data_IF_187920967048
#
_entry.id   IF_187920967048
#
_cell.length_a   1.000
_cell.length_b   1.000
_cell.length_c   1.000
_cell.angle_alpha   90.00
_cell.angle_beta   90.00
_cell.angle_gamma   90.00
#
_symmetry.space_group_name_H-M   'P 1'
#
loop_
_entity.id
_entity.type
_entity.pdbx_description
1 polymer ?
#
# COMPACT_ATOMS: atom_id res chain seq x y z
N UNK A 1 8.47 -16.11 -27.17
CA UNK A 1 8.40 -15.35 -27.86
C UNK A 1 6.82 -14.42 -26.67
N UNK A 2 5.45 -15.13 -26.23
CA UNK A 2 4.67 -14.69 -24.95
C UNK A 2 5.80 -13.65 -24.17
N UNK A 3 6.39 -14.24 -23.19
CA UNK A 3 7.06 -13.44 -22.21
C UNK A 3 7.69 -11.98 -22.69
N UNK A 4 8.64 -12.15 -24.08
CA UNK A 4 9.19 -10.99 -24.65
C UNK A 4 8.10 -9.55 -24.80
N UNK A 5 6.59 -10.23 -25.65
CA UNK A 5 5.73 -9.25 -25.56
C UNK A 5 4.79 -9.07 -24.45
N UNK A 6 4.89 -9.69 -23.34
CA UNK A 6 4.57 -9.60 -21.96
C UNK A 6 4.85 -9.07 -21.32
N UNK A 7 6.67 -8.76 -21.50
CA UNK A 7 7.70 -7.40 -21.13
C UNK A 7 7.51 -5.85 -21.40
N UNK A 8 7.15 -6.36 -22.88
CA UNK A 8 6.94 -5.05 -23.50
C UNK A 8 5.74 -4.66 -23.30
N UNK A 9 4.44 -5.23 -22.80
CA UNK A 9 3.11 -4.48 -22.60
C UNK A 9 3.34 -3.58 -21.18
N UNK A 10 4.13 -5.03 -19.95
CA UNK A 10 4.60 -3.97 -18.70
C UNK A 10 5.30 -2.51 -18.81
N UNK A 11 6.37 -2.89 -19.60
CA UNK A 11 6.65 -1.45 -20.19
C UNK A 11 5.68 -0.01 -21.34
N UNK A 12 4.56 -0.29 -21.96
CA UNK A 12 3.43 -0.05 -22.28
C UNK A 12 3.21 0.63 -21.33
N UNK A 13 2.36 -0.07 -20.53
CA UNK A 13 1.61 0.78 -19.51
C UNK A 13 2.09 1.37 -18.53
N UNK A 14 3.97 1.43 -18.16
CA UNK A 14 4.19 2.23 -17.16
C UNK A 14 5.01 3.81 -18.25
N UNK A 15 5.20 3.39 -19.69
CA UNK A 15 4.93 4.88 -20.42
C UNK A 15 3.73 5.33 -20.72
N UNK A 16 2.61 4.80 -20.82
CA UNK A 16 1.14 5.34 -20.54
C UNK A 16 0.79 6.45 -19.54
N UNK A 17 1.10 5.86 -18.15
CA UNK A 17 1.48 6.98 -17.09
C UNK A 17 2.32 7.46 -17.37
N UNK A 18 3.44 7.67 -17.47
CA UNK A 18 4.33 8.51 -17.44
C UNK A 18 3.92 9.45 -18.46
N UNK A 19 3.66 9.20 -19.42
CA UNK A 19 3.38 10.20 -20.62
C UNK A 19 2.09 11.24 -20.33
N UNK A 20 1.16 10.62 -19.84
CA UNK A 20 0.23 11.39 -19.82
C UNK A 20 0.24 12.16 -18.47
N UNK A 21 0.45 11.58 -17.50
CA UNK A 21 1.15 12.16 -16.52
C UNK A 21 2.01 13.51 -16.56
N UNK A 22 2.82 13.52 -17.35
CA UNK A 22 3.72 14.69 -17.85
C UNK A 22 3.04 15.53 -18.41
N UNK A 23 2.05 15.07 -19.07
CA UNK A 23 1.57 16.25 -19.78
C UNK A 23 -0.34 16.81 -19.39
N UNK A 24 -0.42 16.47 -17.68
CA UNK A 24 -1.29 16.90 -16.86
C UNK A 24 -2.67 16.15 -17.57
N UNK A 25 -2.96 15.22 -17.92
CA UNK A 25 -3.78 14.35 -18.68
C UNK A 25 -4.49 13.19 -18.35
N UNK A 26 -4.74 13.49 -17.20
CA UNK A 26 -5.04 11.96 -16.06
C UNK A 26 -5.88 11.10 -16.72
N UNK A 27 -7.25 11.79 -17.29
CA UNK A 27 -8.38 10.81 -17.66
C UNK A 27 -8.21 10.05 -18.78
N UNK A 28 -7.71 10.81 -19.67
CA UNK A 28 -6.49 9.57 -20.88
C UNK A 28 -5.30 8.31 -20.16
N UNK A 29 -4.69 9.07 -19.33
CA UNK A 29 -4.19 7.91 -18.49
C UNK A 29 -5.20 7.04 -17.65
N UNK A 30 -6.41 7.68 -17.90
CA UNK A 30 -7.01 6.15 -16.82
C UNK A 30 -7.75 5.17 -17.86
N UNK A 31 -8.29 6.17 -18.94
CA UNK A 31 -8.94 5.53 -20.35
C UNK A 31 -8.09 4.20 -21.16
N UNK A 32 -6.95 4.62 -20.79
CA UNK A 32 -5.95 4.01 -21.92
C UNK A 32 -5.55 2.33 -20.71
N UNK A 33 -5.43 3.03 -20.03
CA UNK A 33 -5.66 1.42 -18.85
C UNK A 33 -6.53 0.63 -18.58
N UNK A 34 -7.64 1.47 -18.51
CA UNK A 34 -9.22 1.13 -18.61
C UNK A 34 -8.80 -0.36 -20.19
N UNK A 35 -8.69 -0.03 -21.37
CA UNK A 35 -8.97 -0.25 -22.24
C UNK A 35 -7.73 -1.12 -22.32
N UNK A 36 -6.45 -0.85 -21.98
CA UNK A 36 -5.80 -2.31 -21.59
C UNK A 36 -6.32 -2.99 -20.75
N UNK A 37 -6.70 -3.50 -19.68
CA UNK A 37 -7.40 -3.91 -19.06
C UNK A 37 -8.55 -4.90 -20.01
N UNK A 38 -9.16 -4.56 -20.36
CA UNK A 38 -10.24 -5.03 -21.44
C UNK A 38 -9.18 -6.09 -22.43
N UNK A 39 -8.18 -6.17 -22.75
CA UNK A 39 -7.79 -6.55 -23.70
C UNK A 39 -7.10 -8.07 -22.73
N UNK A 40 -7.48 -8.06 -21.51
CA UNK A 40 -7.13 -9.27 -20.77
C UNK A 40 -5.68 -9.60 -20.67
N UNK A 41 -4.92 -8.98 -20.04
CA UNK A 41 -3.56 -9.10 -20.19
C UNK A 41 -3.59 -9.83 -18.53
N UNK A 42 -2.03 -10.70 -19.11
CA UNK A 42 -2.12 -12.07 -17.73
C UNK A 42 -2.14 -11.00 -16.34
N UNK A 43 -2.35 -12.05 -15.39
CA UNK A 43 -2.20 -11.70 -14.10
C UNK A 43 -1.52 -10.89 -13.29
N UNK A 44 -0.24 -10.99 -13.81
CA UNK A 44 1.39 -10.66 -13.06
C UNK A 44 1.05 -8.66 -14.02
N UNK A 45 0.99 -8.89 -15.10
CA UNK A 45 0.43 -7.50 -15.86
C UNK A 45 -0.59 -6.75 -15.50
N UNK A 46 -1.92 -7.42 -15.22
CA UNK A 46 -3.40 -6.77 -14.79
C UNK A 46 -2.96 -5.83 -13.37
N UNK A 47 -2.29 -7.15 -12.51
CA UNK A 47 -1.94 -6.52 -10.97
C UNK A 47 -0.97 -5.06 -11.20
N UNK A 48 -0.06 -4.96 -12.13
CA UNK A 48 0.65 -3.92 -11.94
C UNK A 48 -0.13 -2.38 -12.69
N UNK A 49 -1.09 -2.99 -13.91
CA UNK A 49 -1.80 -1.79 -13.80
C UNK A 49 -3.47 -1.74 -13.06
N UNK A 50 -3.50 -2.00 -12.13
CA UNK A 50 -4.16 -1.59 -11.19
C UNK A 50 -3.23 -1.05 -9.84
N UNK A 51 -2.24 -1.58 -9.82
CA UNK A 51 -1.24 -0.45 -9.28
C UNK A 51 -0.90 0.59 -9.55
N UNK A 52 -1.00 1.03 -10.81
CA UNK A 52 -0.41 2.02 -11.51
C UNK A 52 -1.61 2.87 -11.81
N UNK A 53 -3.08 2.67 -11.82
CA UNK A 53 -4.40 3.14 -11.50
C UNK A 53 -4.57 3.66 -10.28
N UNK A 54 -4.04 3.14 -9.77
CA UNK A 54 -4.20 3.43 -8.06
C UNK A 54 -3.41 4.30 -7.38
N UNK A 55 -2.38 4.53 -7.61
CA UNK A 55 -1.18 5.76 -7.73
C UNK A 55 -1.77 6.82 -8.50
N UNK A 56 -2.31 6.71 -10.05
CA UNK A 56 -3.08 7.54 -10.54
C UNK A 56 -3.83 8.35 -10.07
N UNK A 57 -4.94 7.35 -9.34
CA UNK A 57 -6.17 7.75 -8.47
C UNK A 57 -5.13 8.75 -7.38
N UNK A 58 -4.09 8.53 -6.44
CA UNK A 58 -3.95 8.71 -5.43
C UNK A 58 -3.29 10.67 -5.94
N UNK A 59 -2.68 10.33 -6.79
CA UNK A 59 -1.95 11.87 -7.20
C UNK A 59 -2.56 13.08 -7.67
N UNK A 60 -4.95 12.17 -8.22
CA UNK A 60 -5.32 12.95 -7.70
C UNK A 60 -6.47 12.90 -6.72
N UNK A 61 -5.59 12.62 -5.97
CA UNK A 61 -6.36 12.46 -4.87
C UNK A 61 -7.51 12.36 -4.15
N UNK A 62 -7.95 11.28 -5.75
CA UNK A 62 -8.91 10.35 -5.03
C UNK A 62 -9.04 8.48 -4.84
N UNK A 63 -9.21 9.47 -3.29
CA UNK A 63 -8.38 8.46 -2.56
C UNK A 63 -8.93 6.73 -2.52
N UNK A 64 -10.87 6.83 -2.47
CA UNK A 64 -11.37 5.57 -2.76
C UNK A 64 -11.32 4.53 -4.01
N UNK A 65 -10.52 5.19 -5.08
CA UNK A 65 -10.56 4.82 -6.43
C UNK A 65 -8.87 4.57 -6.05
N UNK A 66 -8.16 5.22 -5.81
CA UNK A 66 -6.49 4.57 -5.46
C UNK A 66 -6.80 3.40 -4.64
N UNK A 67 -7.81 2.76 -3.30
CA UNK A 67 -7.75 1.79 -2.49
C UNK A 67 -8.41 0.79 -3.36
N UNK A 68 -9.37 1.24 -3.71
CA UNK A 68 -9.77 -0.08 -4.91
C UNK A 68 -9.02 -0.81 -5.88
N UNK A 69 -8.54 0.03 -6.50
CA UNK A 69 -7.02 -0.35 -7.63
C UNK A 69 -6.17 -0.72 -6.79
N UNK A 70 -5.48 -0.94 -5.52
CA UNK A 70 -4.37 -0.81 -5.04
C UNK A 70 -5.33 -2.58 -4.25
N UNK A 71 -6.33 -2.69 -4.14
CA UNK A 71 -6.90 -3.93 -3.31
C UNK A 71 -6.92 -5.00 -4.57
N UNK A 72 -7.77 -4.69 -5.97
CA UNK A 72 -7.66 -5.63 -7.09
C UNK A 72 -5.95 -5.76 -7.40
N UNK A 73 -4.81 -4.77 -7.59
CA UNK A 73 -3.45 -5.57 -7.44
C UNK A 73 -2.84 -6.51 -6.63
N UNK A 74 -3.49 -6.18 -5.31
CA UNK A 74 -3.25 -7.02 -3.99
C UNK A 74 -3.72 -8.69 -4.08
N UNK A 75 -4.86 -8.74 -4.75
CA UNK A 75 -5.90 -10.05 -4.91
C UNK A 75 -5.29 -10.93 -5.95
N UNK A 76 -4.03 -10.12 -6.43
CA UNK A 76 -3.69 -10.94 -7.77
C UNK A 76 -2.11 -10.99 -7.53
N UNK A 77 -1.94 -11.36 -5.94
CA UNK A 77 -0.88 -11.60 -5.37
C UNK A 77 0.53 -10.54 -5.64
N UNK A 78 0.07 -9.49 -5.74
CA UNK A 78 1.55 -8.47 -6.24
C UNK A 78 2.03 -8.05 -5.13
N UNK A 79 3.03 -7.93 -5.39
CA UNK A 79 4.44 -6.61 -4.09
C UNK A 79 3.72 -6.17 -3.17
N UNK A 80 4.69 -6.37 -2.19
CA UNK A 80 4.56 -6.80 -0.52
C UNK A 80 4.27 -4.32 0.07
N UNK A 81 5.10 -3.70 -1.55
CA UNK A 81 5.46 -2.46 -1.47
C UNK A 81 3.97 -1.69 -1.33
N UNK A 82 3.20 -2.05 -1.94
CA UNK A 82 1.28 -2.14 -2.35
C UNK A 82 0.65 -1.87 -1.30
N UNK A 83 0.85 -3.15 -0.38
CA UNK A 83 0.19 -3.57 0.73
C UNK A 83 0.70 -2.62 1.74
N UNK A 84 1.63 -2.06 2.24
CA UNK A 84 2.08 -1.01 3.15
C UNK A 84 1.87 0.14 2.76
N UNK A 85 1.37 0.59 1.74
CA UNK A 85 0.46 1.94 1.04
C UNK A 85 -0.82 1.49 1.48
N UNK A 86 -1.79 0.52 1.55
CA UNK A 86 -2.87 0.09 1.59
C UNK A 86 -3.21 -0.17 2.86
N UNK A 87 -1.89 -0.04 3.80
CA UNK A 87 -1.95 -0.09 5.78
C UNK A 87 -1.95 1.32 5.89
N UNK A 88 -1.19 1.99 5.35
CA UNK A 88 -1.66 3.74 5.20
C UNK A 88 -2.59 4.27 5.26
N UNK A 89 -2.65 4.04 4.23
CA UNK A 89 -3.97 4.39 3.59
C UNK A 89 -5.52 4.40 4.48
N UNK A 90 -5.60 2.85 4.80
CA UNK A 90 -6.57 2.50 5.92
C UNK A 90 -6.10 3.40 7.06
N UNK A 91 -4.89 3.38 7.67
CA UNK A 91 -4.55 3.57 8.96
C UNK A 91 -5.30 5.55 8.63
N UNK A 92 -4.62 6.10 7.59
CA UNK A 92 -5.03 7.59 7.64
C UNK A 92 -6.75 8.12 7.20
N UNK A 93 -7.39 7.36 6.66
CA UNK A 93 -8.90 6.92 6.68
C UNK A 93 -9.49 6.48 7.91
N UNK A 94 -8.85 6.55 8.36
CA UNK A 94 -9.08 5.42 10.14
C UNK A 94 -10.25 4.08 10.08
N UNK A 95 -10.00 3.72 9.13
CA UNK A 95 -10.13 2.54 9.12
C UNK A 95 -9.71 1.13 9.04
N UNK A 96 -9.24 1.44 10.33
CA UNK A 96 -8.57 0.72 11.75
C UNK A 96 -8.29 -1.17 11.87
N UNK A 97 -9.77 -1.66 11.48
CA UNK A 97 -10.14 -2.51 11.13
C UNK A 97 -9.62 -3.41 9.61
N UNK A 98 -9.74 -2.30 8.67
CA UNK A 98 -9.48 -2.93 7.51
C UNK A 98 -7.42 -3.39 7.70
N UNK A 99 -6.98 -1.20 7.98
CA UNK A 99 -5.69 -2.00 8.31
C UNK A 99 -5.34 -2.92 9.16
N UNK A 100 -5.37 -3.37 10.18
CA UNK A 100 -5.13 -4.93 11.13
C UNK A 100 -5.21 -5.69 10.21
N UNK A 101 -6.48 -6.25 9.40
CA UNK A 101 -6.86 -7.17 8.87
C UNK A 101 -5.85 -7.75 7.23
N UNK A 102 -5.68 -6.38 7.00
CA UNK A 102 -3.90 -6.29 6.02
C UNK A 102 -2.80 -6.12 6.47
N UNK A 103 -2.54 -5.78 8.04
CA UNK A 103 -1.23 -5.96 8.55
C UNK A 103 -1.28 -7.25 9.18
N UNK A 104 -2.47 -7.78 9.58
CA UNK A 104 -2.50 -9.52 9.55
C UNK A 104 -1.72 -10.59 8.76
N UNK A 105 -2.62 -10.18 7.40
CA UNK A 105 -2.30 -11.10 6.43
C UNK A 105 -0.80 -10.63 6.11
N UNK A 106 -0.05 -9.77 5.77
CA UNK A 106 1.20 -9.23 5.54
C UNK A 106 2.12 -9.51 6.76
N UNK A 107 2.10 -9.51 7.64
CA UNK A 107 2.97 -10.23 8.84
C UNK A 107 2.82 -11.39 8.85
N UNK A 108 2.19 -12.15 8.37
CA UNK A 108 1.91 -13.99 8.36
C UNK A 108 2.95 -14.18 7.10
N UNK A 109 3.29 -13.06 6.18
CA UNK A 109 3.58 -13.54 5.58
C UNK A 109 5.60 -13.22 5.40
N UNK A 110 5.26 -11.77 6.45
CA UNK A 110 6.88 -10.93 6.42
C UNK A 110 6.84 -10.58 7.85
N UNK A 111 6.74 -11.29 9.16
CA UNK A 111 6.67 -11.46 10.61
C UNK A 111 7.45 -9.98 10.89
N UNK A 112 8.99 -9.87 10.31
CA UNK A 112 10.02 -8.73 10.70
C UNK A 112 9.63 -7.45 10.00
N UNK A 113 8.53 -7.59 9.16
CA UNK A 113 8.29 -5.98 8.65
C UNK A 113 7.87 -4.94 9.70
N UNK A 114 9.03 -4.09 10.22
CA UNK A 114 8.90 -3.16 11.16
C UNK A 114 7.88 -1.76 10.72
N UNK A 115 7.47 -1.78 9.30
CA UNK A 115 6.67 -0.64 8.53
C UNK A 115 5.05 -1.17 8.90
N UNK A 116 4.67 -2.14 8.81
CA UNK A 116 3.71 -3.15 9.36
C UNK A 116 3.22 -3.40 11.16
N UNK A 117 4.51 -3.55 11.29
CA UNK A 117 4.27 -3.33 13.24
C UNK A 117 4.19 -1.95 13.79
N UNK A 118 4.89 -0.67 13.01
CA UNK A 118 4.59 0.34 13.27
C UNK A 118 3.41 0.82 13.08
N UNK A 119 2.60 0.95 12.06
CA UNK A 119 0.95 0.50 12.14
C UNK A 119 0.27 0.09 12.95
N UNK A 120 0.19 -1.27 13.32
CA UNK A 120 0.00 -1.73 13.98
C UNK A 120 -0.28 -1.25 15.70
N UNK A 121 0.95 -0.98 15.83
CA UNK A 121 1.78 -0.15 17.07
C UNK A 121 0.52 1.61 17.30
N UNK A 122 0.42 2.50 16.26
CA UNK A 122 -0.12 2.88 16.02
C UNK A 122 -1.81 3.19 16.16
N UNK A 123 -2.37 1.68 15.45
CA UNK A 123 -3.46 1.86 15.94
C UNK A 123 -4.17 1.25 16.94
N UNK A 124 -3.34 0.60 18.02
CA UNK A 124 -3.58 0.35 19.14
C UNK A 124 -3.24 1.41 19.67
N UNK A 125 -2.60 2.05 19.46
CA UNK A 125 -1.94 3.28 20.45
C UNK A 125 -3.44 4.31 20.48
N UNK A 126 -4.10 4.46 19.20
CA UNK A 126 -5.24 5.40 18.64
C UNK A 126 -6.40 4.87 19.05
N UNK A 127 -6.49 3.74 19.79
CA UNK A 127 -7.45 3.06 20.02
C UNK A 127 -7.64 3.01 21.84
N UNK A 128 -6.44 3.37 22.52
CA UNK A 128 -6.07 3.16 23.98
C UNK A 128 -5.61 1.47 24.04
N UNK A 129 -5.16 0.61 23.31
CA UNK A 129 -5.12 -0.57 23.76
C UNK A 129 -3.57 -0.51 23.85
N UNK A 130 -3.17 0.02 25.36
CA UNK A 130 -2.05 0.32 25.65
C UNK A 130 -0.82 -0.55 25.61
N UNK A 131 -1.31 -1.74 25.95
CA UNK A 131 -0.59 -3.20 26.26
C UNK A 131 -0.09 -3.72 25.05
N UNK A 132 -0.70 -3.85 23.38
CA UNK A 132 -0.45 -3.68 22.81
C UNK A 132 0.26 -3.35 21.84
N UNK A 133 -0.19 -1.88 22.12
CA UNK A 133 0.90 -0.48 21.52
C UNK A 133 2.36 -0.68 21.92
N UNK A 134 2.25 -0.79 23.33
CA UNK A 134 3.45 -1.11 23.70
C UNK A 134 4.48 -2.04 23.38
N UNK A 135 4.62 -3.35 23.58
CA UNK A 135 4.51 -4.35 22.72
C UNK A 135 5.31 -4.63 21.31
N UNK A 136 4.64 -3.63 20.74
CA UNK A 136 4.76 -3.10 19.25
C UNK A 136 5.72 -2.77 19.07
N UNK A 137 5.79 -1.48 19.95
CA UNK A 137 6.86 -0.62 19.99
C UNK A 137 7.86 -0.99 20.32
N UNK A 138 7.78 -1.64 21.65
CA UNK A 138 9.09 -2.53 21.56
C UNK A 138 9.86 -3.13 20.59
N UNK A 139 9.11 -3.74 19.88
CA UNK A 139 9.52 -4.68 18.99
C UNK A 139 10.46 -3.96 18.02
N UNK A 140 9.79 -2.85 17.83
CA UNK A 140 10.82 -1.66 16.78
C UNK A 140 11.91 -1.09 17.38
N UNK A 141 11.91 -1.17 18.55
CA UNK A 141 12.55 0.19 19.31
C UNK A 141 14.09 -0.04 18.90
N UNK A 142 14.20 -1.10 18.24
CA UNK A 142 15.77 -1.29 18.07
C UNK A 142 16.35 -1.17 16.30
N UNK A 143 15.06 -0.59 15.61
CA UNK A 143 14.86 -0.24 14.30
C UNK A 143 15.61 1.24 14.12
N UNK A 144 16.43 1.60 13.39
CA UNK A 144 16.96 2.90 13.44
C UNK A 144 15.97 4.11 13.04
N UNK A 145 15.03 3.44 12.09
CA UNK A 145 13.92 4.50 11.30
C UNK A 145 13.14 4.44 12.70
N UNK A 146 12.95 3.96 13.44
CA UNK A 146 12.03 3.80 14.61
C UNK A 146 12.02 4.01 15.78
N UNK A 147 13.50 3.87 16.10
CA UNK A 147 13.84 3.86 17.51
C UNK A 147 13.47 4.80 18.30
N UNK A 148 13.29 5.95 17.95
CA UNK A 148 13.31 7.47 19.04
C UNK A 148 11.66 7.65 18.72
N UNK A 149 11.04 7.14 17.62
CA UNK A 149 9.92 7.56 18.05
C UNK A 149 8.86 7.06 19.09
N UNK A 150 9.11 5.21 18.85
CA UNK A 150 8.95 4.41 19.74
C UNK A 150 9.03 4.00 20.77
N UNK A 151 10.18 4.81 21.42
CA UNK A 151 10.46 4.93 22.69
C UNK A 151 9.69 5.94 23.29
N UNK A 152 9.28 7.43 22.51
CA UNK A 152 8.62 8.34 23.04
C UNK A 152 7.14 8.10 23.24
N UNK A 153 6.59 7.07 22.54
CA UNK A 153 5.46 6.64 22.81
C UNK A 153 4.99 5.48 23.78
N UNK A 154 6.44 4.99 23.75
CA UNK A 154 6.57 3.84 25.54
C UNK A 154 6.69 5.22 26.36
N UNK A 155 7.16 6.07 26.60
CA UNK A 155 7.05 6.79 27.52
C UNK A 155 6.08 7.38 27.96
N UNK A 156 5.21 7.89 27.13
CA UNK A 156 3.82 8.48 26.64
C UNK A 156 2.49 7.35 27.40
N UNK A 157 2.45 6.34 26.75
CA UNK A 157 2.00 5.52 27.72
C UNK A 157 2.36 5.02 29.20
N UNK A 158 2.95 5.26 29.02
CA UNK A 158 3.55 5.06 31.02
C UNK A 158 3.58 6.27 31.77
N UNK A 159 3.28 7.60 30.95
CA UNK A 159 2.82 9.01 32.00
C UNK A 159 1.20 8.98 32.17
N UNK A 160 0.33 8.17 31.37
CA UNK A 160 -1.11 8.13 31.42
C UNK A 160 -1.46 7.13 32.74
#
# INVERSE_FOLDING_TARGET
>A
HKAYEQKKDATVIKNIAAIYLKLGKNNEAISAYEDFIKTNPNESILAKTYKNLGKLYEDMKSNSKSIENYEKSIDLKYSSDIVLTLIMKYYEGESYDKALEKIALFLNNKPGNNDAIYYRAMIHFDRGEKEAATTDFQTISSDPKYSKLAKGYIESIKSE
#
